data_IF_751690102624
#
_entry.id   IF_751690102624
#
_cell.length_a   1.000
_cell.length_b   1.000
_cell.length_c   1.000
_cell.angle_alpha   90.00
_cell.angle_beta   90.00
_cell.angle_gamma   90.00
#
_symmetry.space_group_name_H-M   'P 1'
#
loop_
_entity.id
_entity.type
_entity.pdbx_description
1 polymer ?
#
# COMPACT_ATOMS: atom_id res chain seq x y z
N UNK A 1 9.29 -7.59 0.16
CA UNK A 1 9.03 -7.58 -1.13
C UNK A 1 9.93 -8.46 -2.02
N UNK A 2 10.47 -9.55 -1.41
CA UNK A 2 11.34 -10.41 -1.84
C UNK A 2 10.55 -11.64 -2.59
N UNK A 3 9.50 -11.92 -1.80
CA UNK A 3 8.35 -12.89 -2.32
C UNK A 3 7.24 -12.61 -3.53
N UNK A 4 7.33 -11.44 -3.59
CA UNK A 4 6.40 -10.89 -4.29
C UNK A 4 7.59 -10.69 -5.94
N UNK A 5 8.01 -10.01 -5.41
CA UNK A 5 9.58 -9.82 -6.54
C UNK A 5 10.07 -11.31 -7.26
N UNK A 6 10.09 -12.56 -6.66
CA UNK A 6 10.59 -13.28 -6.80
C UNK A 6 9.60 -14.24 -8.00
N UNK A 7 8.06 -13.44 -7.56
CA UNK A 7 7.13 -14.28 -8.60
C UNK A 7 6.50 -13.30 -9.17
N UNK A 8 7.24 -12.77 -9.42
CA UNK A 8 7.18 -11.72 -10.90
C UNK A 8 5.54 -11.10 -10.41
N UNK A 9 5.65 -10.75 -9.36
CA UNK A 9 3.97 -9.89 -8.96
C UNK A 9 4.25 -8.28 -8.90
N UNK A 10 5.50 -7.96 -9.41
CA UNK A 10 5.39 -6.21 -9.61
C UNK A 10 4.13 -5.30 -9.58
N UNK A 11 3.23 -5.70 -10.45
CA UNK A 11 2.26 -4.85 -10.01
C UNK A 11 1.13 -5.76 -9.15
N UNK A 12 1.57 -6.29 -7.67
CA UNK A 12 0.75 -6.13 -6.85
C UNK A 12 1.08 -4.88 -5.83
N UNK A 13 -0.23 -4.44 -5.45
CA UNK A 13 -0.37 -3.11 -4.52
C UNK A 13 -0.32 -3.67 -3.46
N UNK A 14 0.83 -3.40 -2.40
CA UNK A 14 0.87 -3.67 -0.89
C UNK A 14 0.13 -2.42 -0.07
N UNK A 15 -0.73 -3.09 0.82
CA UNK A 15 -1.20 -1.67 2.16
C UNK A 15 -1.02 -3.29 3.07
N UNK A 16 -0.74 -2.10 4.27
CA UNK A 16 -0.85 -2.48 5.55
C UNK A 16 -1.63 -1.27 6.92
N UNK A 17 -2.47 -2.43 7.52
CA UNK A 17 -3.15 -1.42 8.24
C UNK A 17 -2.46 -1.90 10.02
N UNK A 18 -2.94 -1.01 10.57
CA UNK A 18 -2.84 -1.13 12.15
C UNK A 18 -2.41 -0.27 12.48
N UNK A 19 -1.46 -0.49 14.09
CA UNK A 19 -0.71 0.87 15.34
C UNK A 19 0.56 0.64 14.62
N UNK A 20 0.83 1.81 13.67
CA UNK A 20 2.04 1.60 13.28
C UNK A 20 3.29 2.86 13.65
N UNK A 21 4.35 3.32 14.21
CA UNK A 21 4.84 4.24 14.65
C UNK A 21 5.11 5.31 13.47
N UNK A 22 5.11 5.99 13.30
CA UNK A 22 5.39 7.58 12.87
C UNK A 22 6.76 7.32 11.69
N UNK A 23 7.65 7.06 12.87
CA UNK A 23 9.22 6.50 12.37
C UNK A 23 9.22 5.41 11.57
N UNK A 24 7.79 4.40 11.56
CA UNK A 24 8.19 3.38 10.55
C UNK A 24 7.54 2.97 9.52
N UNK A 25 6.47 4.34 9.29
CA UNK A 25 5.68 4.49 7.96
C UNK A 25 6.62 5.16 6.75
N UNK A 26 7.68 5.53 6.69
CA UNK A 26 8.56 5.98 5.55
C UNK A 26 9.52 4.98 5.22
N UNK A 27 10.02 3.69 6.13
CA UNK A 27 10.69 2.65 6.16
C UNK A 27 9.77 1.62 5.31
N UNK A 28 8.68 1.75 5.48
CA UNK A 28 7.50 0.52 5.01
C UNK A 28 7.49 1.27 3.68
N UNK A 29 7.18 2.17 3.30
CA UNK A 29 6.96 2.55 2.05
C UNK A 29 7.82 2.83 1.14
N UNK A 30 9.51 2.81 1.29
CA UNK A 30 10.78 2.60 1.11
C UNK A 30 10.75 0.90 0.65
N UNK A 31 9.81 0.37 1.39
CA UNK A 31 10.04 -1.13 1.26
C UNK A 31 9.16 -1.83 0.07
N UNK A 32 8.11 -0.71 -0.50
CA UNK A 32 7.01 -0.78 -1.57
C UNK A 32 6.01 -1.30 -0.87
N UNK A 33 5.81 -0.98 0.39
CA UNK A 33 4.21 -0.67 0.54
C UNK A 33 3.72 0.59 0.06
N UNK A 34 2.16 0.76 -0.35
CA UNK A 34 1.76 1.82 -1.20
C UNK A 34 1.75 2.56 -0.53
N UNK A 35 0.25 2.02 0.59
CA UNK A 35 0.13 2.70 2.04
C UNK A 35 0.04 2.24 3.23
N UNK A 36 -0.18 3.02 4.56
CA UNK A 36 -0.29 2.29 5.67
C UNK A 36 -1.51 3.45 6.48
N UNK A 37 -2.09 2.13 6.71
CA UNK A 37 -3.75 2.98 7.61
C UNK A 37 -3.67 2.66 9.08
N UNK A 38 -4.04 3.29 9.88
CA UNK A 38 -3.59 3.61 11.06
C UNK A 38 -4.64 4.25 11.83
N UNK A 39 -4.75 3.50 13.15
CA UNK A 39 -6.11 3.66 13.87
C UNK A 39 -7.13 4.95 13.26
N UNK A 40 -8.13 4.64 13.15
CA UNK A 40 -8.87 6.27 13.02
C UNK A 40 -9.32 5.95 11.30
N UNK A 41 -8.54 4.87 10.09
CA UNK A 41 -8.64 5.41 8.88
C UNK A 41 -10.06 4.30 9.28
N UNK A 42 -11.30 5.18 7.59
CA UNK A 42 -12.03 4.40 7.65
C UNK A 42 -12.12 3.57 6.43
N UNK A 43 -12.69 2.76 6.13
CA UNK A 43 -12.69 1.68 5.18
C UNK A 43 -13.32 2.44 4.00
N UNK A 44 -13.80 3.59 3.95
CA UNK A 44 -14.34 4.35 2.58
C UNK A 44 -12.76 4.94 2.11
N UNK A 45 -12.37 5.43 2.82
CA UNK A 45 -10.84 6.26 2.23
C UNK A 45 -9.63 4.94 2.08
N UNK A 46 -9.72 3.82 2.77
CA UNK A 46 -9.07 2.26 1.76
C UNK A 46 -9.71 2.32 1.03
N UNK A 47 -10.66 2.10 0.36
CA UNK A 47 -11.57 2.12 -1.26
C UNK A 47 -11.20 2.87 -2.17
N UNK A 48 -11.05 4.23 -1.77
CA UNK A 48 -10.76 5.48 -2.75
C UNK A 48 -9.28 5.23 -3.04
N UNK A 49 -8.48 4.88 -2.22
CA UNK A 49 -7.09 4.94 -2.80
C UNK A 49 -6.92 3.88 -3.04
N UNK A 50 -7.50 2.52 -3.42
CA UNK A 50 -7.39 1.14 -4.11
C UNK A 50 -8.25 1.52 -5.60
N UNK A 51 -9.34 1.92 -5.13
CA UNK A 51 -9.67 2.45 -6.73
C UNK A 51 -8.84 3.79 -7.22
N UNK A 52 -8.46 4.70 -6.92
CA UNK A 52 -6.85 5.75 -7.18
C UNK A 52 -6.12 4.92 -7.88
N UNK A 53 -5.40 4.43 -7.08
CA UNK A 53 -4.63 3.19 -7.78
C UNK A 53 -4.96 2.47 -8.85
N UNK A 54 -6.05 1.69 -9.05
CA UNK A 54 -5.78 1.04 -9.76
C UNK A 54 -6.15 1.74 -11.04
N UNK A 55 -7.04 3.15 -11.17
CA UNK A 55 -7.31 4.14 -12.45
C UNK A 55 -5.54 4.64 -12.57
N UNK A 56 -4.51 4.86 -12.11
CA UNK A 56 -3.23 5.29 -12.15
C UNK A 56 -2.56 4.06 -13.41
N UNK A 57 -2.71 2.74 -13.03
CA UNK A 57 -2.37 1.59 -13.72
C UNK A 57 -3.06 1.34 -14.51
N UNK A 58 -4.05 1.52 -15.01
CA UNK A 58 -5.23 1.16 -16.09
C UNK A 58 -4.32 2.69 -17.29
N UNK A 59 -3.60 3.96 -16.95
CA UNK A 59 -3.54 5.11 -17.67
C UNK A 59 -2.33 4.93 -18.12
N UNK A 60 -1.10 3.76 -17.73
CA UNK A 60 -0.10 3.39 -17.66
C UNK A 60 0.28 2.95 -18.74
#
# INVERSE_FOLDING_TARGET
>A
MNLLGEQGMDDVIVVVGGIIPEVDRQPLKDLGISEVFGPGTTTASIVEFIQEKMKDRANS
#
